data_IF_199271083212
#
_entry.id   IF_199271083212
#
_cell.length_a   1.000
_cell.length_b   1.000
_cell.length_c   1.000
_cell.angle_alpha   90.00
_cell.angle_beta   90.00
_cell.angle_gamma   90.00
#
_symmetry.space_group_name_H-M   'P 1'
#
loop_
_entity.id
_entity.type
_entity.pdbx_description
1 polymer ?
#
# COMPACT_ATOMS: atom_id res chain seq x y z
N UNK A 1 -11.16 -11.06 -14.80
CA UNK A 1 -11.62 -10.85 -13.76
C UNK A 1 -11.33 -12.20 -12.68
N UNK A 2 -11.03 -11.69 -11.66
CA UNK A 2 -10.36 -12.00 -10.77
C UNK A 2 -10.97 -13.73 -10.18
N UNK A 3 -10.38 -14.95 -10.16
CA UNK A 3 -11.29 -16.34 -10.03
C UNK A 3 -10.72 -16.70 -8.70
N UNK A 4 -11.49 -18.05 -8.50
CA UNK A 4 -10.76 -18.36 -6.86
C UNK A 4 -10.30 -19.73 -7.14
N UNK A 5 -8.69 -20.28 -7.08
CA UNK A 5 -8.82 -21.64 -7.08
C UNK A 5 -9.49 -22.42 -5.45
N UNK A 6 -8.99 -23.99 -5.37
CA UNK A 6 -9.72 -24.70 -4.39
C UNK A 6 -8.70 -24.44 -3.21
N UNK A 7 -7.85 -23.80 -3.31
CA UNK A 7 -7.01 -23.57 -1.40
C UNK A 7 -8.15 -21.79 -1.38
N UNK A 8 -8.68 -21.30 -2.17
CA UNK A 8 -9.00 -19.92 -2.21
C UNK A 8 -8.25 -18.78 -1.99
N UNK A 9 -7.08 -19.29 -2.95
CA UNK A 9 -6.29 -17.86 -3.85
C UNK A 9 -6.92 -17.66 -4.65
N UNK A 10 -7.13 -15.62 -4.91
CA UNK A 10 -7.91 -15.11 -6.02
C UNK A 10 -6.70 -15.01 -7.20
N UNK A 11 -6.74 -15.40 -7.93
CA UNK A 11 -5.54 -15.09 -9.34
C UNK A 11 -6.60 -14.20 -10.66
N UNK A 12 -5.75 -12.90 -11.15
CA UNK A 12 -6.03 -12.58 -12.14
C UNK A 12 -5.20 -12.47 -12.93
N UNK A 13 -5.34 -12.37 -14.80
CA UNK A 13 -4.31 -11.48 -15.57
C UNK A 13 -4.84 -10.38 -15.86
N UNK A 14 -3.54 -9.43 -16.37
CA UNK A 14 -3.70 -8.15 -16.65
C UNK A 14 -2.26 -7.95 -17.93
N UNK A 15 -2.47 -6.40 -18.22
CA UNK A 15 -1.15 -5.99 -18.26
C UNK A 15 -1.08 -3.86 -18.18
N UNK A 16 -0.22 -4.04 -18.26
CA UNK A 16 0.05 -2.39 -17.51
C UNK A 16 0.05 -1.12 -19.10
N UNK A 17 -0.92 -0.31 -18.32
CA UNK A 17 -1.45 0.24 -19.21
C UNK A 17 -0.45 1.62 -19.36
N UNK A 18 -0.70 2.69 -20.52
CA UNK A 18 -0.16 4.37 -20.69
C UNK A 18 -0.07 4.92 -19.51
N UNK A 19 -1.43 4.55 -18.67
CA UNK A 19 -1.06 6.29 -17.10
C UNK A 19 -0.52 5.66 -16.49
N UNK A 20 -0.66 3.72 -16.24
CA UNK A 20 0.13 3.32 -14.82
C UNK A 20 2.46 3.93 -15.52
N UNK A 21 2.60 4.46 -16.58
CA UNK A 21 3.87 4.25 -16.44
C UNK A 21 4.34 6.36 -16.49
N UNK A 22 5.92 5.53 -16.43
CA UNK A 22 6.52 7.13 -16.37
C UNK A 22 7.01 7.69 -18.08
N UNK A 23 7.83 8.48 -17.76
CA UNK A 23 8.56 8.97 -19.26
C UNK A 23 9.68 7.97 -19.89
N UNK A 24 9.71 7.00 -19.19
CA UNK A 24 10.86 5.70 -19.35
C UNK A 24 9.92 4.20 -19.69
N UNK A 25 8.54 4.75 -19.99
CA UNK A 25 7.68 3.65 -20.24
C UNK A 25 7.79 2.51 -18.84
N UNK A 26 8.38 2.56 -17.94
CA UNK A 26 8.30 1.67 -16.54
C UNK A 26 6.98 2.01 -15.54
N UNK A 27 6.43 1.09 -15.53
CA UNK A 27 5.78 1.51 -14.54
C UNK A 27 5.94 1.64 -13.18
N UNK A 28 5.27 3.16 -12.46
CA UNK A 28 5.49 3.81 -11.44
C UNK A 28 4.87 2.60 -10.40
N UNK A 29 5.65 2.72 -9.58
CA UNK A 29 5.73 1.99 -8.04
C UNK A 29 4.16 2.16 -7.63
N UNK A 30 3.36 3.18 -7.22
CA UNK A 30 2.07 3.73 -6.89
C UNK A 30 1.46 2.92 -7.68
N UNK A 31 1.27 1.95 -8.59
CA UNK A 31 0.21 1.47 -9.35
C UNK A 31 0.68 -0.08 -8.85
N UNK A 32 1.71 -0.66 -8.18
CA UNK A 32 1.83 -1.65 -7.55
C UNK A 32 0.79 -1.74 -5.71
N UNK A 33 1.16 -0.77 -5.39
CA UNK A 33 0.24 -0.40 -4.25
C UNK A 33 -1.16 -0.32 -4.60
N UNK A 34 -1.73 0.53 -5.86
CA UNK A 34 -3.01 0.23 -6.17
C UNK A 34 -3.73 -1.49 -7.03
N UNK A 35 -2.51 -2.08 -7.39
CA UNK A 35 -3.04 -3.39 -7.54
C UNK A 35 -3.05 -3.81 -6.58
N UNK A 36 -2.35 -3.98 -5.70
CA UNK A 36 -2.30 -4.33 -4.36
C UNK A 36 -3.67 -4.63 -3.67
N UNK A 37 -4.55 -3.54 -3.51
CA UNK A 37 -5.89 -3.33 -2.81
C UNK A 37 -6.64 -3.86 -3.69
N UNK A 38 -6.63 -3.09 -5.11
CA UNK A 38 -7.73 -3.24 -6.11
C UNK A 38 -8.26 -4.83 -6.11
N UNK A 39 -7.17 -5.79 -6.23
CA UNK A 39 -6.92 -7.17 -6.14
C UNK A 39 -7.63 -8.11 -4.97
N UNK A 40 -7.22 -7.70 -3.86
CA UNK A 40 -7.60 -7.70 -2.33
C UNK A 40 -9.12 -7.24 -2.15
N UNK A 41 -9.89 -6.46 -2.58
CA UNK A 41 -11.38 -5.91 -2.91
C UNK A 41 -11.91 -6.89 -3.37
N UNK A 42 -11.61 -7.22 -4.83
CA UNK A 42 -12.30 -8.25 -5.73
C UNK A 42 -11.95 -9.46 -4.84
N UNK A 43 -11.07 -10.26 -4.33
CA UNK A 43 -11.37 -11.16 -3.62
C UNK A 43 -11.95 -11.29 -2.20
N UNK A 44 -12.23 -9.78 -1.43
CA UNK A 44 -13.54 -9.96 -0.32
C UNK A 44 -14.55 -9.94 -1.11
N UNK A 45 -15.28 -9.25 -2.43
CA UNK A 45 -16.20 -9.26 -2.84
C UNK A 45 -16.57 -10.80 -3.09
N UNK A 46 -15.81 -11.60 -4.13
CA UNK A 46 -16.33 -12.71 -4.05
C UNK A 46 -16.62 -13.85 -2.89
N UNK A 47 -16.22 -13.05 -1.77
CA UNK A 47 -16.56 -13.88 -0.06
C UNK A 47 -17.74 -13.13 0.34
N UNK A 48 -18.35 -11.99 -0.18
CA UNK A 48 -19.61 -11.77 0.44
C UNK A 48 -18.96 -10.48 1.59
N UNK A 49 -17.53 -10.45 1.40
CA UNK A 49 -17.07 -8.88 2.50
C UNK A 49 -16.24 -7.76 1.79
N UNK A 50 -17.46 -8.14 0.33
CA UNK A 50 -16.54 -6.55 -0.50
C UNK A 50 -17.13 -5.12 0.09
N UNK A 51 -16.13 -4.26 -0.10
CA UNK A 51 -16.57 -2.87 -0.07
C UNK A 51 -18.21 -2.51 0.47
N UNK A 52 -18.84 -2.73 -0.78
CA UNK A 52 -20.11 -1.89 -0.96
C UNK A 52 -20.85 -2.96 -0.37
N UNK A 53 -20.94 -4.30 -0.25
CA UNK A 53 -21.74 -4.42 0.75
C UNK A 53 -21.28 -4.43 2.52
N UNK A 54 -20.45 -4.69 3.13
CA UNK A 54 -19.96 -4.22 4.50
C UNK A 54 -20.08 -3.15 4.73
N UNK A 55 -20.33 -1.66 3.78
CA UNK A 55 -20.56 -0.54 4.17
C UNK A 55 -21.93 -0.18 4.01
N UNK A 56 -22.74 -0.21 3.00
CA UNK A 56 -24.38 0.07 2.68
C UNK A 56 -24.83 -0.83 3.39
N UNK A 57 -24.83 -1.92 3.86
CA UNK A 57 -25.51 -3.16 4.24
C UNK A 57 -24.98 -3.32 5.88
N UNK A 58 -23.94 -3.33 6.20
CA UNK A 58 -23.43 -3.32 6.97
C UNK A 58 -23.02 -2.92 8.22
N UNK A 59 -22.58 -1.43 8.10
CA UNK A 59 -22.16 -0.63 8.45
C UNK A 59 -20.71 0.13 8.68
N UNK A 60 -20.07 -1.11 8.07
CA UNK A 60 -18.68 -1.49 8.33
C UNK A 60 -17.52 -1.22 6.91
N UNK A 61 -16.50 -1.21 6.99
CA UNK A 61 -15.61 -0.66 6.08
C UNK A 61 -13.73 -1.20 6.11
N UNK A 62 -13.32 -1.46 5.33
CA UNK A 62 -11.61 -1.83 5.51
C UNK A 62 -11.11 -0.48 5.75
N UNK A 63 -9.96 -0.31 6.25
CA UNK A 63 -9.34 0.17 6.27
C UNK A 63 -7.54 -0.37 6.40
N UNK A 64 -6.94 -0.23 5.61
CA UNK A 64 -5.36 -0.54 5.43
C UNK A 64 -4.42 0.43 6.62
N UNK A 65 -4.11 -0.53 7.25
CA UNK A 65 -2.87 -0.01 8.35
C UNK A 65 -1.72 0.30 7.76
N UNK A 66 -1.24 -1.05 7.09
CA UNK A 66 0.23 -0.85 7.14
C UNK A 66 0.47 -2.27 5.40
N UNK A 67 1.50 -1.41 4.85
CA UNK A 67 1.77 -2.47 3.44
C UNK A 67 3.41 -2.26 3.55
N UNK A 68 3.90 -4.12 3.94
CA UNK A 68 5.45 -4.10 3.06
C UNK A 68 5.29 -4.67 1.99
N UNK A 69 6.22 -3.91 0.57
CA UNK A 69 6.39 -4.59 -0.43
C UNK A 69 7.95 -4.77 -0.75
N UNK A 70 7.85 -5.76 -1.07
CA UNK A 70 9.60 -6.26 -1.74
C UNK A 70 9.14 -6.38 -3.07
N UNK A 71 9.79 -4.92 -4.03
CA UNK A 71 9.94 -5.26 -5.55
C UNK A 71 11.32 -5.57 -6.25
N UNK A 72 10.96 -6.91 -6.74
CA UNK A 72 12.29 -7.65 -7.81
C UNK A 72 12.19 -7.37 -8.86
N UNK A 73 11.08 -6.20 -9.71
CA UNK A 73 11.38 -5.64 -10.67
C UNK A 73 10.11 -4.79 -11.50
N UNK A 74 11.04 -3.93 -11.91
CA UNK A 74 9.66 -2.74 -12.27
C UNK A 74 9.66 -3.18 -13.89
N UNK A 75 8.18 -3.70 -14.16
CA UNK A 75 7.40 -3.70 -14.91
C UNK A 75 7.75 -2.63 -16.19
N UNK A 76 7.14 -2.91 -17.45
CA UNK A 76 7.60 -1.24 -18.33
C UNK A 76 5.74 -1.67 -19.16
N UNK A 77 5.56 -0.48 -20.07
CA UNK A 77 4.33 -0.43 -20.73
C UNK A 77 4.10 -1.74 -21.42
N UNK A 78 2.62 -2.36 -21.34
CA UNK A 78 2.13 -3.61 -22.13
C UNK A 78 2.57 -4.98 -21.53
N UNK A 79 4.00 -4.96 -20.52
CA UNK A 79 3.81 -6.08 -20.32
C UNK A 79 2.67 -6.44 -19.57
N UNK A 80 2.52 -7.86 -19.85
CA UNK A 80 1.50 -8.75 -19.24
C UNK A 80 1.91 -9.30 -18.00
N UNK A 81 0.91 -9.05 -16.77
CA UNK A 81 1.04 -9.58 -15.51
C UNK A 81 0.02 -11.17 -15.31
N UNK A 82 0.54 -12.11 -14.30
CA UNK A 82 -0.50 -12.60 -13.56
C UNK A 82 -0.41 -12.14 -11.84
N UNK A 83 -1.65 -12.12 -11.08
CA UNK A 83 -1.38 -11.42 -9.77
C UNK A 83 -2.38 -12.44 -9.26
N UNK A 84 -1.69 -12.67 -7.63
CA UNK A 84 -2.54 -13.89 -6.85
C UNK A 84 -2.90 -13.19 -5.62
N UNK A 85 -3.61 -13.24 -4.51
CA UNK A 85 -3.90 -13.27 -3.33
C UNK A 85 -4.46 -13.90 -2.57
N UNK A 86 -4.53 -13.71 -1.48
CA UNK A 86 -4.98 -14.54 -0.25
C UNK A 86 -4.90 -13.69 1.25
N UNK A 87 -6.22 -14.01 1.81
CA UNK A 87 -6.34 -13.85 2.99
C UNK A 87 -5.07 -14.72 3.96
N UNK A 88 -5.00 -14.39 5.55
CA UNK A 88 -4.74 -15.36 6.27
C UNK A 88 -5.21 -14.93 7.50
N UNK A 89 -5.45 -16.10 8.66
CA UNK A 89 -5.84 -16.20 9.88
C UNK A 89 -5.73 -14.53 10.61
N UNK A 90 -7.13 -14.57 10.81
CA UNK A 90 -6.47 -12.72 11.72
C UNK A 90 -6.09 -12.88 13.10
N UNK A 91 -5.00 -11.95 13.84
CA UNK A 91 -5.06 -11.77 15.09
C UNK A 91 -5.16 -10.48 15.43
N UNK A 92 -5.68 -10.37 16.62
CA UNK A 92 -6.08 -9.48 17.10
C UNK A 92 -7.39 -8.79 16.84
N UNK A 93 -6.62 -7.73 16.20
CA UNK A 93 -7.89 -6.65 15.27
C UNK A 93 -7.79 -6.47 14.14
N UNK A 94 -6.33 -7.38 13.61
CA UNK A 94 -5.68 -7.47 11.81
C UNK A 94 -6.48 -8.40 11.09
N UNK A 95 -6.40 -8.14 9.78
CA UNK A 95 -7.03 -9.06 8.72
C UNK A 95 -5.55 -9.24 7.95
N UNK A 96 -4.46 -10.07 8.08
CA UNK A 96 -3.22 -10.17 7.26
C UNK A 96 -3.86 -10.71 5.72
N UNK A 97 -3.31 -9.82 4.88
CA UNK A 97 -3.44 -10.32 3.37
C UNK A 97 -2.35 -9.83 2.43
N UNK A 98 -1.95 -11.06 1.37
CA UNK A 98 -1.12 -11.23 0.78
C UNK A 98 -1.16 -10.65 -1.04
N UNK A 99 -0.49 -10.61 -1.11
CA UNK A 99 -0.43 -10.74 -2.91
C UNK A 99 0.65 -10.95 -3.67
N UNK A 100 0.83 -11.00 -4.74
CA UNK A 100 1.96 -11.58 -5.24
C UNK A 100 1.92 -11.13 -6.31
N UNK A 101 2.75 -10.72 -7.78
CA UNK A 101 2.80 -10.31 -9.17
C UNK A 101 3.82 -10.56 -9.84
N UNK A 102 3.63 -11.11 -10.84
CA UNK A 102 4.15 -11.54 -11.63
C UNK A 102 4.30 -11.78 -13.19
N UNK A 103 5.50 -11.97 -13.90
CA UNK A 103 5.98 -11.40 -15.50
C UNK A 103 5.43 -12.78 -15.54
N UNK A 104 4.34 -12.47 -16.53
CA UNK A 104 3.31 -13.59 -17.16
C UNK A 104 3.80 -14.30 -18.08
N UNK A 105 5.18 -13.89 -18.76
CA UNK A 105 5.61 -14.32 -20.02
C UNK A 105 7.18 -15.14 -19.51
N UNK A 106 7.55 -14.49 -18.59
CA UNK A 106 8.79 -15.17 -17.56
C UNK A 106 8.69 -15.93 -16.35
N UNK A 107 7.96 -15.80 -15.63
CA UNK A 107 7.50 -16.14 -14.61
C UNK A 107 8.45 -15.49 -13.39
N UNK A 108 9.11 -14.59 -13.30
CA UNK A 108 9.40 -13.60 -12.67
C UNK A 108 8.96 -12.55 -11.70
N UNK A 109 9.15 -12.94 -10.26
CA UNK A 109 8.14 -11.91 -9.50
C UNK A 109 8.83 -10.53 -9.75
N UNK A 110 7.88 -9.94 -9.98
CA UNK A 110 7.98 -8.32 -10.05
C UNK A 110 7.40 -7.44 -8.64
N UNK A 111 6.67 -8.22 -7.88
CA UNK A 111 6.37 -8.04 -5.96
C UNK A 111 5.65 -8.56 -5.65
N UNK A 112 5.46 -8.44 -4.22
CA UNK A 112 4.86 -9.44 -3.21
C UNK A 112 4.81 -7.91 -2.17
N UNK A 113 3.77 -8.28 -1.54
CA UNK A 113 2.54 -7.32 -0.75
C UNK A 113 2.28 -8.19 0.79
N UNK A 114 2.33 -7.64 1.79
CA UNK A 114 1.80 -7.91 3.65
C UNK A 114 1.44 -6.98 3.27
N UNK A 115 0.18 -7.01 3.77
CA UNK A 115 -0.40 -5.73 4.36
C UNK A 115 -1.80 -6.28 5.39
N UNK A 116 -1.67 -5.44 6.13
CA UNK A 116 -2.26 -4.84 7.59
C UNK A 116 -4.12 -3.95 7.13
N UNK A 117 -5.06 -5.08 7.48
CA UNK A 117 -6.20 -4.54 7.38
C UNK A 117 -7.07 -4.48 8.64
N UNK A 118 -8.13 -3.57 8.88
CA UNK A 118 -8.86 -3.76 10.02
C UNK A 118 -10.48 -3.53 9.17
N UNK A 119 -11.38 -3.99 10.16
CA UNK A 119 -12.42 -4.12 9.92
C UNK A 119 -13.02 -2.35 10.96
N UNK A 120 -14.25 -1.89 10.45
CA UNK A 120 -14.15 -0.47 11.31
C UNK A 120 -15.40 -0.29 11.03
N UNK A 121 -15.92 -0.45 12.19
CA UNK A 121 -17.86 -0.35 12.54
C UNK A 121 -18.15 1.26 12.54
N UNK A 122 -18.56 1.71 11.42
CA UNK A 122 -18.58 3.15 11.11
C UNK A 122 -19.69 3.60 11.74
N UNK A 123 -20.65 3.11 12.81
CA UNK A 123 -21.39 3.83 13.80
C UNK A 123 -20.87 3.14 15.26
N UNK A 124 -19.91 2.78 15.30
CA UNK A 124 -19.17 2.79 16.76
C UNK A 124 -17.74 3.44 16.94
N UNK A 125 -17.81 3.76 15.69
CA UNK A 125 -16.07 4.22 15.28
C UNK A 125 -15.31 3.44 16.16
N UNK A 126 -14.72 2.22 15.98
CA UNK A 126 -14.20 1.43 16.46
C UNK A 126 -13.64 0.50 15.55
N UNK A 127 -12.77 -0.31 15.53
CA UNK A 127 -12.26 -1.71 15.15
C UNK A 127 -12.85 -2.28 15.60
N UNK A 128 -13.78 -3.66 14.70
CA UNK A 128 -14.21 -5.13 14.88
C UNK A 128 -12.85 -6.18 15.30
N UNK A 129 -13.03 -7.22 15.81
CA UNK A 129 -12.47 -8.45 15.36
C UNK A 129 -12.66 -9.03 14.15
N UNK A 130 -11.29 -9.82 14.11
CA UNK A 130 -11.51 -10.62 12.59
C UNK A 130 -12.62 -11.73 12.56
N UNK A 131 -12.94 -11.97 13.74
CA UNK A 131 -14.24 -13.07 13.75
C UNK A 131 -15.07 -12.88 13.58
N UNK A 132 -15.52 -11.29 12.90
CA UNK A 132 -16.51 -10.93 12.32
C UNK A 132 -17.18 -11.25 11.39
N UNK A 133 -15.71 -11.63 10.46
CA UNK A 133 -15.37 -12.59 8.88
C UNK A 133 -15.02 -13.68 8.77
N UNK A 134 -14.81 -14.07 9.52
CA UNK A 134 -13.78 -15.20 9.35
C UNK A 134 -14.70 -16.52 8.27
N UNK A 135 -16.16 -16.88 9.46
CA UNK A 135 -17.08 -17.45 8.19
C UNK A 135 -17.31 -17.52 6.81
N UNK A 136 -16.74 -15.97 6.09
CA UNK A 136 -16.74 -15.65 4.81
C UNK A 136 -15.35 -15.67 4.14
N UNK A 137 -14.59 -15.35 4.73
CA UNK A 137 -13.23 -15.61 4.68
C UNK A 137 -12.48 -17.11 5.01
N UNK A 138 -11.79 -18.00 3.95
CA UNK A 138 -11.28 -18.86 3.90
C UNK A 138 -9.96 -19.04 3.34
N UNK A 139 -8.96 -19.47 4.55
CA UNK A 139 -7.68 -19.49 4.46
C UNK A 139 -7.22 -20.49 3.76
N UNK A 140 -5.99 -20.18 2.83
CA UNK A 140 -5.41 -21.22 1.95
C UNK A 140 -4.82 -21.87 3.38
N UNK A 141 -3.96 -23.24 3.04
CA UNK A 141 -3.29 -24.10 4.18
C UNK A 141 -1.80 -23.42 4.10
N UNK A 142 -1.60 -23.06 5.13
CA UNK A 142 -0.13 -22.70 5.47
C UNK A 142 0.84 -23.07 5.21
N UNK A 143 1.38 -24.67 5.10
CA UNK A 143 2.00 -25.38 4.23
C UNK A 143 2.09 -24.79 2.68
N UNK A 144 1.14 -25.01 2.33
CA UNK A 144 1.18 -23.87 0.84
C UNK A 144 1.39 -22.43 0.34
N UNK A 145 1.16 -21.66 1.62
CA UNK A 145 1.46 -20.14 1.13
C UNK A 145 1.75 -19.48 3.05
N UNK A 146 2.80 -20.39 3.40
CA UNK A 146 3.46 -19.62 4.66
C UNK A 146 4.11 -18.36 4.43
N UNK A 147 3.33 -17.22 5.62
CA UNK A 147 4.14 -15.95 5.61
C UNK A 147 3.81 -15.62 7.06
N UNK A 148 4.91 -14.95 7.58
CA UNK A 148 5.09 -14.74 8.59
C UNK A 148 4.33 -13.11 8.97
N UNK A 149 3.51 -13.88 9.85
CA UNK A 149 2.17 -12.13 10.00
C UNK A 149 2.70 -11.31 10.76
N UNK A 150 4.14 -11.57 11.59
CA UNK A 150 4.63 -10.66 12.28
C UNK A 150 5.34 -9.57 11.48
N UNK A 151 4.68 -8.44 11.66
CA UNK A 151 5.02 -6.96 11.18
C UNK A 151 6.27 -6.51 12.17
N UNK A 152 7.14 -6.24 11.65
CA UNK A 152 8.58 -5.83 12.99
C UNK A 152 7.96 -4.34 13.33
N UNK A 153 8.83 -4.02 13.94
CA UNK A 153 8.22 -2.62 14.89
C UNK A 153 8.77 -1.59 13.58
N UNK A 154 7.96 -0.81 13.73
CA UNK A 154 8.09 0.59 12.27
C UNK A 154 9.04 1.18 12.97
N UNK A 155 10.13 1.31 12.01
CA UNK A 155 11.41 2.19 12.53
C UNK A 155 11.14 3.73 12.80
N UNK A 156 11.65 4.16 13.71
CA UNK A 156 11.14 6.21 14.34
C UNK A 156 12.18 6.45 13.04
N UNK A 157 11.90 8.12 13.15
CA UNK A 157 12.80 8.90 12.53
C UNK A 157 13.78 9.19 13.59
N UNK A 158 13.91 8.85 14.59
CA UNK A 158 15.27 8.85 15.59
C UNK A 158 16.02 7.92 14.83
N UNK A 159 15.45 6.86 14.51
CA UNK A 159 16.50 5.81 14.23
C UNK A 159 17.51 5.46 13.09
N UNK A 160 17.11 7.18 12.00
CA UNK A 160 18.08 7.73 10.54
C UNK A 160 18.23 9.18 11.09
N UNK A 161 19.67 8.56 10.72
CA UNK A 161 20.63 9.71 10.62
C UNK A 161 20.45 10.52 9.43
N UNK A 162 20.00 11.66 9.86
CA UNK A 162 20.13 12.87 8.47
C UNK A 162 21.85 13.26 7.78
N UNK A 163 22.10 12.39 6.62
CA UNK A 163 23.21 13.02 5.65
C UNK A 163 22.85 13.98 4.86
N UNK A 164 21.60 13.79 4.47
CA UNK A 164 21.02 15.40 3.36
C UNK A 164 19.57 15.61 3.91
N UNK A 165 19.82 16.99 3.82
CA UNK A 165 18.53 17.54 4.20
C UNK A 165 17.69 17.63 2.82
N UNK A 166 16.54 16.95 2.47
CA UNK A 166 15.24 16.94 1.31
C UNK A 166 15.01 18.57 1.59
N UNK A 167 14.65 18.89 0.84
CA UNK A 167 13.39 19.96 0.87
C UNK A 167 12.26 19.38 1.41
N UNK A 168 11.46 20.25 2.12
CA UNK A 168 10.11 20.26 2.64
C UNK A 168 9.14 20.25 1.54
N UNK A 169 8.19 19.30 0.84
CA UNK A 169 7.15 19.51 -0.05
C UNK A 169 5.78 19.92 0.75
N UNK A 170 5.52 21.21 0.12
CA UNK A 170 4.18 21.36 1.23
C UNK A 170 2.99 20.64 -0.22
N UNK A 171 1.67 20.12 0.63
CA UNK A 171 0.51 19.85 -0.46
C UNK A 171 -0.52 20.26 -0.45
N UNK A 172 -0.90 20.90 -1.13
CA UNK A 172 -2.60 21.03 -0.49
C UNK A 172 -3.75 19.98 -1.34
N UNK A 173 -4.57 19.77 -0.22
CA UNK A 173 -4.83 18.35 -0.81
C UNK A 173 -6.17 18.70 -1.97
N UNK A 174 -5.96 18.09 -2.61
CA UNK A 174 -6.91 18.32 -3.94
C UNK A 174 -8.03 17.12 -4.12
N UNK A 175 -8.94 17.36 -4.92
CA UNK A 175 -10.49 17.21 -5.06
C UNK A 175 -10.60 15.65 -5.16
N UNK A 176 -9.19 15.37 -6.26
CA UNK A 176 -9.49 14.36 -7.21
C UNK A 176 -8.29 13.12 -6.29
N UNK A 177 -7.97 13.61 -4.82
CA UNK A 177 -6.98 13.22 -4.07
C UNK A 177 -7.89 12.47 -3.23
N UNK A 178 -9.21 12.24 -2.81
CA UNK A 178 -10.17 11.78 -2.48
C UNK A 178 -10.81 10.83 -3.00
N UNK A 179 -11.35 9.65 -2.36
CA UNK A 179 -12.05 8.42 -2.64
C UNK A 179 -13.33 7.97 -2.41
N UNK A 180 -14.02 7.42 -2.63
CA UNK A 180 -15.83 6.91 -2.04
C UNK A 180 -15.94 7.49 -0.32
N UNK A 181 -15.04 6.86 0.43
CA UNK A 181 -15.17 7.36 1.64
C UNK A 181 -15.17 8.97 2.21
N UNK A 182 -14.67 10.08 0.92
CA UNK A 182 -14.41 11.09 0.95
C UNK A 182 -13.18 11.03 1.77
N UNK A 183 -12.17 10.54 2.19
CA UNK A 183 -10.82 10.52 2.45
C UNK A 183 -9.91 10.67 1.53
N UNK A 184 -8.79 11.28 1.79
CA UNK A 184 -7.71 10.97 0.81
C UNK A 184 -7.28 9.54 0.85
N UNK A 185 -7.33 9.43 -0.65
CA UNK A 185 -7.40 7.51 -1.26
C UNK A 185 -5.52 7.44 -0.92
N UNK A 186 -5.52 6.00 -0.23
CA UNK A 186 -4.08 5.83 0.32
C UNK A 186 -3.05 6.28 -0.76
N UNK A 187 -3.19 5.69 -2.17
CA UNK A 187 -2.33 5.97 -2.84
C UNK A 187 -2.07 7.11 -3.33
N UNK A 188 -2.65 8.47 -2.98
CA UNK A 188 -2.36 9.69 -2.88
C UNK A 188 -1.23 10.08 -2.05
N UNK A 189 -0.99 9.02 -0.83
CA UNK A 189 -0.07 9.57 -0.07
C UNK A 189 1.36 9.30 -0.10
N UNK A 190 1.25 7.93 -0.99
CA UNK A 190 2.60 6.82 -1.64
C UNK A 190 2.70 8.10 -2.72
N UNK A 191 1.89 8.62 -3.56
CA UNK A 191 2.29 9.68 -4.80
C UNK A 191 2.80 10.70 -3.89
N UNK A 192 2.16 11.18 -3.03
CA UNK A 192 2.84 12.44 -2.42
C UNK A 192 4.52 12.27 -1.90
N UNK A 193 4.55 11.14 -1.33
CA UNK A 193 5.79 11.03 -0.70
C UNK A 193 7.15 10.65 -1.82
N UNK A 194 6.61 9.73 -3.09
CA UNK A 194 7.09 9.82 -3.84
C UNK A 194 7.96 11.27 -4.71
N UNK A 195 6.60 11.90 -4.33
CA UNK A 195 7.03 13.36 -5.22
C UNK A 195 7.69 14.35 -4.45
N UNK A 196 8.26 13.60 -3.31
CA UNK A 196 9.22 14.73 -2.58
C UNK A 196 11.15 14.17 -3.19
N UNK A 197 11.17 13.16 -3.61
CA UNK A 197 12.20 12.89 -4.44
C UNK A 197 12.78 13.71 -5.75
N UNK A 198 13.61 14.19 -5.73
CA UNK A 198 14.26 14.75 -6.77
C UNK A 198 13.85 13.91 -8.13
N UNK A 199 13.82 14.93 -9.44
CA UNK A 199 13.10 14.26 -10.85
C UNK A 199 14.97 13.45 -11.12
N UNK A 200 16.15 13.57 -10.83
CA UNK A 200 16.70 13.51 -10.89
C UNK A 200 17.54 12.10 -10.26
N UNK A 201 16.80 12.02 -9.41
CA UNK A 201 16.89 10.39 -8.68
C UNK A 201 16.35 9.82 -9.21
N UNK A 202 14.45 9.91 -8.90
CA UNK A 202 13.45 9.15 -9.50
C UNK A 202 14.07 8.28 -11.09
N UNK A 203 15.21 9.32 -11.62
CA UNK A 203 15.68 9.42 -13.15
C UNK A 203 16.21 8.59 -13.14
N UNK A 204 17.33 8.07 -11.96
CA UNK A 204 18.31 7.35 -11.98
C UNK A 204 18.25 6.27 -10.70
N UNK A 205 17.20 6.08 -9.93
CA UNK A 205 16.25 4.85 -9.09
C UNK A 205 15.25 4.41 -9.25
N UNK A 206 15.28 3.49 -8.41
CA UNK A 206 13.72 2.80 -8.53
C UNK A 206 13.61 2.10 -6.70
N UNK A 207 12.76 1.89 -6.62
CA UNK A 207 12.05 1.34 -4.95
C UNK A 207 12.35 -0.28 -4.92
N UNK A 208 13.06 -0.83 -4.30
CA UNK A 208 13.51 -2.12 -3.83
C UNK A 208 12.77 -2.73 -2.71
N UNK A 209 12.35 -1.97 -1.75
CA UNK A 209 11.63 -2.14 -0.35
C UNK A 209 10.55 -0.45 -0.24
N UNK A 210 9.62 -1.00 0.04
CA UNK A 210 8.59 0.20 1.13
C UNK A 210 7.69 -0.69 2.11
N UNK A 211 8.04 0.12 3.25
CA UNK A 211 7.33 -0.54 4.00
C UNK A 211 6.36 1.33 4.72
N UNK A 212 4.81 0.82 4.70
CA UNK A 212 3.90 2.34 4.73
C UNK A 212 3.13 1.83 5.60
N UNK A 213 2.92 3.12 6.54
CA UNK A 213 1.91 3.01 7.55
C UNK A 213 0.79 4.39 7.63
N UNK A 214 -0.14 4.09 7.35
CA UNK A 214 -1.74 5.04 7.35
C UNK A 214 -1.97 5.36 8.95
N UNK A 215 -1.53 6.44 9.34
CA UNK A 215 -1.85 6.51 11.00
C UNK A 215 -3.48 7.69 10.81
N UNK A 216 -3.66 8.57 9.80
CA UNK A 216 -4.60 9.27 10.06
C UNK A 216 -5.20 9.74 8.80
N UNK A 217 -6.35 10.11 8.59
CA UNK A 217 -6.83 10.19 7.75
C UNK A 217 -7.10 12.15 7.14
N UNK A 218 -6.90 12.15 6.23
CA UNK A 218 -6.72 13.73 5.58
C UNK A 218 -7.87 13.80 4.57
N UNK A 219 -8.48 15.11 4.35
CA UNK A 219 -9.72 15.31 3.62
C UNK A 219 -9.23 16.41 2.87
N UNK A 220 -10.16 16.81 1.59
CA UNK A 220 -9.90 18.25 0.62
C UNK A 220 -9.89 19.01 1.12
N UNK A 221 -8.96 20.20 1.14
CA UNK A 221 -8.70 21.54 1.26
C UNK A 221 -7.39 20.86 2.39
N UNK A 222 -6.87 20.15 2.82
CA UNK A 222 -6.48 19.82 4.23
C UNK A 222 -4.98 20.42 3.54
N UNK A 223 -4.04 20.85 4.26
CA UNK A 223 -2.58 21.14 4.17
C UNK A 223 -1.61 20.27 4.62
N UNK A 224 -0.97 19.46 4.30
CA UNK A 224 -0.32 18.47 4.34
C UNK A 224 1.02 18.96 3.50
N UNK A 225 2.29 18.11 4.12
CA UNK A 225 3.54 17.95 3.89
C UNK A 225 4.26 17.15 3.97
N UNK A 226 5.58 17.12 3.28
CA UNK A 226 6.49 15.78 2.85
C UNK A 226 7.66 15.84 3.90
N UNK A 227 8.24 14.99 4.86
CA UNK A 227 9.47 15.44 5.40
C UNK A 227 10.04 13.92 5.33
N UNK A 228 11.50 13.92 4.27
CA UNK A 228 12.32 12.90 4.21
C UNK A 228 13.65 12.96 4.55
N UNK A 229 14.23 11.90 4.88
CA UNK A 229 15.54 11.76 6.09
C UNK A 229 15.99 10.40 5.23
N UNK A 230 17.87 10.47 4.84
CA UNK A 230 18.27 10.20 4.27
C UNK A 230 18.75 8.68 5.84
N UNK A 231 19.23 7.76 5.00
CA UNK A 231 20.24 7.05 6.20
C UNK A 231 21.45 7.24 6.14
N UNK A 232 22.60 7.65 6.76
CA UNK A 232 23.76 8.16 6.26
C UNK A 232 24.30 6.87 6.16
N UNK A 233 25.05 7.09 4.84
CA UNK A 233 26.04 5.49 3.73
C UNK A 233 24.94 4.10 3.41
N UNK A 234 23.53 5.09 3.65
CA UNK A 234 22.29 3.81 2.54
C UNK A 234 22.00 4.46 1.62
N UNK A 235 21.02 4.31 1.22
CA UNK A 235 20.13 4.19 0.21
C UNK A 235 18.19 4.08 0.82
N UNK A 236 18.88 4.02 2.30
CA UNK A 236 17.46 4.15 3.41
C UNK A 236 16.82 5.09 3.59
N UNK A 237 15.16 5.66 3.24
CA UNK A 237 15.07 6.53 3.75
C UNK A 237 13.88 6.60 4.64
N UNK A 238 13.68 7.25 4.95
CA UNK A 238 12.35 7.46 6.17
C UNK A 238 11.43 8.55 5.48
N UNK A 239 10.39 8.89 5.38
CA UNK A 239 9.09 9.97 4.86
C UNK A 239 8.25 9.56 6.13
N UNK A 240 7.75 10.89 5.90
CA UNK A 240 6.40 11.30 6.86
C UNK A 240 5.82 12.51 6.23
N UNK A 241 4.14 12.00 5.98
CA UNK A 241 3.44 12.74 5.48
C UNK A 241 3.01 13.65 7.00
N UNK A 242 3.17 14.90 6.80
CA UNK A 242 2.60 15.49 8.28
C UNK A 242 1.07 16.64 7.86
N UNK A 243 0.68 16.52 9.19
CA UNK A 243 -0.54 17.50 9.15
C UNK A 243 -1.01 18.15 10.30
N UNK A 244 -1.34 19.32 10.15
CA UNK A 244 -1.73 20.16 11.47
C UNK A 244 -2.71 19.23 12.48
N UNK A 245 -2.44 19.29 13.33
CA UNK A 245 -3.89 18.70 14.31
C UNK A 245 -5.01 19.97 14.91
N UNK A 246 -5.93 19.52 15.72
CA UNK A 246 -6.64 20.81 16.11
C UNK A 246 -6.23 22.32 17.16
N UNK A 247 -4.85 21.31 17.47
CA UNK A 247 -4.25 22.65 18.64
C UNK A 247 -2.65 23.33 17.40
N UNK A 248 -3.10 22.47 16.27
CA UNK A 248 -2.08 23.26 15.43
C UNK A 248 -0.83 22.87 15.47
N UNK A 249 -0.57 21.88 16.26
CA UNK A 249 1.02 20.33 15.82
C UNK A 249 0.84 20.13 14.78
N UNK A 250 2.11 19.50 14.84
CA UNK A 250 2.53 18.97 13.46
C UNK A 250 2.16 17.38 13.78
N UNK A 251 1.41 16.21 13.72
CA UNK A 251 0.96 15.00 13.84
C UNK A 251 1.07 14.14 12.37
N UNK A 252 1.74 12.93 12.43
CA UNK A 252 2.16 11.95 11.31
C UNK A 252 0.55 11.67 10.81
N UNK A 253 0.34 11.68 9.41
CA UNK A 253 -0.90 11.11 9.12
C UNK A 253 -0.25 9.93 8.04
N UNK A 254 1.00 10.08 7.73
CA UNK A 254 1.31 8.32 6.99
C UNK A 254 3.08 8.91 7.20
N UNK A 255 3.43 7.53 6.87
CA UNK A 255 4.83 7.56 7.22
C UNK A 255 5.62 6.17 6.26
N UNK A 256 6.73 6.45 5.98
CA UNK A 256 7.38 5.24 4.81
C UNK A 256 8.75 4.98 5.31
N UNK A 257 9.32 3.73 5.21
CA UNK A 257 10.47 3.24 4.75
C UNK A 257 10.99 2.79 3.79
N UNK A 258 11.84 3.31 2.77
CA UNK A 258 11.96 2.79 1.45
C UNK A 258 13.42 2.55 1.37
N UNK A 259 13.69 1.47 0.52
CA UNK A 259 15.87 1.45 -0.41
C UNK A 259 15.13 1.42 -1.25
N UNK A 260 15.93 2.12 -1.74
CA UNK A 260 16.16 2.01 -3.02
C UNK A 260 17.78 1.08 -3.86
N UNK A 261 17.57 1.29 -5.23
CA UNK A 261 18.85 1.04 -6.21
C UNK A 261 18.75 1.24 -7.15
N UNK A 262 19.72 1.04 -7.78
CA UNK A 262 20.33 2.20 -9.03
C UNK A 262 19.46 1.80 -10.42
N UNK A 263 18.59 2.55 -11.16
CA UNK A 263 18.19 1.83 -12.23
C UNK A 263 19.37 1.00 -13.12
N UNK A 264 19.32 -0.32 -13.72
CA UNK A 264 19.52 -1.19 -14.23
C UNK A 264 19.37 -0.09 -15.73
N UNK A 265 19.98 0.60 -16.62
CA UNK A 265 19.81 0.59 -17.87
C UNK A 265 19.24 0.19 -18.81
#
# INVERSE_FOLDING_TARGET
MLKLDANNIGHDSSYFMSPDTDGFYKVKVQRYFGLSQEVAGFHAALKGAGLKEMLDEEGRTWMILRTRMNINRIASWMDEYDIETWCQEGYRLYCPRCVRAYDKNSGELLFETQNLWVIMDMVKGRPERPSYIDSRLSYPDPAIRHFDPAFPKFLSPEEFEMSEAFPRKDIEVGYFDSDYNRHVNNISYVNWMLEAFSPAFLDTHEPEFMDTEWKKQCHYGDKVWVETRKKEGSDEFYSAIMHLDKDGNGEIAFHAVSRWRKKVL
#
